data_IF_977512984391
#
_entry.id   IF_977512984391
#
_cell.length_a   1.000
_cell.length_b   1.000
_cell.length_c   1.000
_cell.angle_alpha   90.00
_cell.angle_beta   90.00
_cell.angle_gamma   90.00
#
_symmetry.space_group_name_H-M   'P 1'
#
loop_
_entity.id
_entity.type
_entity.pdbx_description
1 polymer ?
#
# COMPACT_ATOMS: atom_id res chain seq x y z
N UNK A 1 -0.35 26.04 -10.10
CA UNK A 1 -0.55 25.10 -9.67
C UNK A 1 -0.40 24.83 -8.44
N UNK A 2 -0.74 25.86 -7.42
CA UNK A 2 -0.79 25.04 -6.17
C UNK A 2 -0.99 23.18 -5.72
N UNK A 3 -0.20 22.70 -4.91
CA UNK A 3 -0.34 21.10 -4.07
C UNK A 3 -1.65 20.54 -4.47
N UNK A 4 -2.13 21.62 -3.83
CA UNK A 4 -4.14 21.14 -3.84
C UNK A 4 -4.54 20.97 -5.33
N UNK A 5 -4.53 22.01 -5.88
CA UNK A 5 -5.28 22.19 -7.27
C UNK A 5 -4.28 21.04 -8.09
N UNK A 6 -2.98 20.72 -8.06
CA UNK A 6 -2.41 19.64 -8.63
C UNK A 6 -3.42 18.37 -8.46
N UNK A 7 -2.83 17.76 -6.87
CA UNK A 7 -3.87 17.06 -6.79
C UNK A 7 -5.05 16.80 -7.14
N UNK A 8 -5.81 17.39 -7.22
CA UNK A 8 -7.17 17.52 -7.57
C UNK A 8 -7.38 17.34 -8.95
N UNK A 9 -6.41 17.98 -10.17
CA UNK A 9 -6.34 17.57 -11.30
C UNK A 9 -5.74 15.90 -11.46
N UNK A 10 -5.17 15.48 -10.71
CA UNK A 10 -5.05 14.33 -10.91
C UNK A 10 -5.85 13.38 -10.46
N UNK A 11 -6.30 13.27 -9.32
CA UNK A 11 -7.91 12.60 -9.05
C UNK A 11 -9.22 13.00 -10.21
N UNK A 12 -9.37 13.79 -10.96
CA UNK A 12 -9.66 14.05 -11.77
C UNK A 12 -9.66 13.20 -12.89
N UNK A 13 -8.07 12.20 -12.96
CA UNK A 13 -7.92 11.43 -13.96
C UNK A 13 -8.20 9.96 -13.26
N UNK A 14 -8.73 9.73 -12.04
CA UNK A 14 -9.06 8.69 -11.55
C UNK A 14 -10.30 7.97 -12.09
N UNK A 15 -10.34 6.77 -12.78
CA UNK A 15 -11.56 6.24 -13.32
C UNK A 15 -11.88 5.40 -12.45
N UNK A 16 -11.36 4.42 -11.71
CA UNK A 16 -11.59 3.45 -10.54
C UNK A 16 -11.00 4.06 -9.23
N UNK A 17 -11.41 3.60 -8.28
CA UNK A 17 -11.42 3.45 -6.96
C UNK A 17 -11.70 1.56 -6.72
N UNK A 18 -10.61 0.99 -6.47
CA UNK A 18 -10.85 -0.52 -6.53
C UNK A 18 -11.30 -0.32 -4.51
N UNK A 19 -12.00 -1.43 -3.99
CA UNK A 19 -11.88 -2.01 -2.72
C UNK A 19 -10.70 -2.25 -2.11
N UNK A 20 -9.44 -2.82 -2.85
CA UNK A 20 -8.29 -3.17 -2.34
C UNK A 20 -7.18 -2.93 -3.21
N UNK A 21 -6.22 -2.89 -3.18
CA UNK A 21 -4.66 -2.83 -3.40
C UNK A 21 -5.04 -3.86 -4.61
N UNK A 22 -5.23 -5.24 -4.25
CA UNK A 22 -5.09 -5.94 -5.15
C UNK A 22 -6.63 -6.21 -6.19
N UNK A 23 -7.71 -6.09 -6.00
CA UNK A 23 -8.39 -5.84 -6.53
C UNK A 23 -8.33 -4.62 -7.85
N UNK A 24 -7.81 -3.35 -7.32
CA UNK A 24 -6.71 -2.32 -8.47
C UNK A 24 -5.73 -3.67 -9.38
N UNK A 25 -4.88 -3.92 -8.81
CA UNK A 25 -4.01 -4.32 -10.06
C UNK A 25 -4.95 -5.61 -10.74
N UNK A 26 -6.14 -6.25 -10.42
CA UNK A 26 -6.52 -6.83 -11.22
C UNK A 26 -7.05 -6.76 -12.19
N UNK A 27 -8.19 -5.22 -11.78
CA UNK A 27 -8.45 -4.63 -12.96
C UNK A 27 -7.81 -3.90 -14.23
N UNK A 28 -6.28 -3.38 -13.50
CA UNK A 28 -5.02 -2.68 -14.37
C UNK A 28 -4.86 -4.14 -14.80
N UNK A 29 -4.43 -5.17 -14.59
CA UNK A 29 -4.24 -6.30 -15.79
C UNK A 29 -4.98 -6.53 -16.33
N UNK A 30 -6.44 -6.39 -16.32
CA UNK A 30 -7.81 -6.44 -17.59
C UNK A 30 -7.67 -5.09 -18.13
N UNK A 31 -6.59 -3.99 -18.03
CA UNK A 31 -7.12 -3.07 -19.13
C UNK A 31 -7.56 -1.95 -18.31
N UNK A 32 -8.09 -2.11 -17.46
CA UNK A 32 -8.63 -0.84 -16.86
C UNK A 32 -7.54 0.33 -16.51
N UNK A 33 -7.08 1.76 -16.72
CA UNK A 33 -6.53 2.84 -17.01
C UNK A 33 -5.31 2.18 -17.48
N UNK A 34 -4.34 3.92 -17.54
CA UNK A 34 -3.11 3.42 -18.04
C UNK A 34 -2.14 3.70 -16.98
N UNK A 35 -2.38 3.67 -15.82
CA UNK A 35 -1.31 3.80 -14.84
C UNK A 35 -2.42 3.43 -13.45
N UNK A 36 -0.98 2.40 -12.68
CA UNK A 36 -1.99 1.80 -11.27
C UNK A 36 -1.02 2.91 -10.34
N UNK A 37 -1.75 3.30 -9.22
CA UNK A 37 -0.95 3.54 -7.48
C UNK A 37 -0.97 2.28 -6.85
N UNK A 38 0.06 1.46 -6.35
CA UNK A 38 -0.12 0.46 -5.70
C UNK A 38 0.87 0.12 -4.94
N UNK A 39 1.51 -0.76 -4.24
CA UNK A 39 2.65 -1.11 -3.18
C UNK A 39 3.43 -1.94 -3.96
N UNK A 40 4.61 -1.16 -3.79
CA UNK A 40 5.86 -1.93 -4.90
C UNK A 40 5.81 -3.33 -4.95
N UNK A 41 5.85 -4.04 -4.24
CA UNK A 41 5.25 -5.37 -3.74
C UNK A 41 4.69 -5.80 -4.69
N UNK A 42 3.29 -5.54 -4.94
CA UNK A 42 2.61 -5.81 -5.66
C UNK A 42 2.81 -5.50 -7.18
N UNK A 43 3.51 -4.26 -7.54
CA UNK A 43 3.99 -4.28 -8.88
C UNK A 43 5.19 -5.57 -9.11
N UNK A 44 6.26 -5.51 -8.19
CA UNK A 44 6.82 -7.07 -8.64
C UNK A 44 6.55 -8.15 -8.57
N UNK A 45 5.76 -8.74 -7.82
CA UNK A 45 4.94 -9.78 -8.16
C UNK A 45 4.11 -10.27 -9.13
N UNK A 46 3.67 -8.78 -10.04
CA UNK A 46 2.71 -9.05 -11.18
C UNK A 46 4.09 -8.85 -12.37
N UNK A 47 5.27 -8.04 -12.42
CA UNK A 47 6.10 -8.54 -13.19
C UNK A 47 6.67 -9.79 -13.62
N UNK A 48 6.77 -10.32 -11.96
CA UNK A 48 7.29 -12.01 -11.84
C UNK A 48 5.96 -13.35 -12.38
N UNK A 49 4.84 -12.81 -12.18
CA UNK A 49 3.89 -13.51 -13.26
C UNK A 49 4.14 -13.10 -14.79
N UNK A 50 4.69 -12.20 -14.99
CA UNK A 50 4.77 -12.13 -16.65
C UNK A 50 4.28 -11.13 -16.91
N UNK A 51 3.22 -9.63 -15.96
CA UNK A 51 2.28 -8.66 -16.37
C UNK A 51 3.40 -7.75 -17.14
N UNK A 52 2.84 -7.04 -18.36
CA UNK A 52 3.53 -5.83 -19.08
C UNK A 52 3.47 -4.68 -17.95
N UNK A 53 4.18 -4.50 -17.19
CA UNK A 53 3.78 -3.13 -16.86
C UNK A 53 5.62 -2.55 -16.48
N UNK A 54 5.57 -1.30 -16.32
CA UNK A 54 6.71 -0.33 -16.06
C UNK A 54 6.54 0.02 -14.45
N UNK A 55 7.71 0.09 -13.91
CA UNK A 55 7.44 0.20 -12.01
C UNK A 55 8.20 1.89 -11.99
N UNK A 56 7.61 2.98 -12.13
CA UNK A 56 7.71 3.93 -11.54
C UNK A 56 7.95 4.65 -10.23
N UNK A 57 9.06 4.69 -9.40
CA UNK A 57 9.11 5.28 -8.29
C UNK A 57 9.24 6.50 -7.90
N UNK A 58 8.53 6.98 -7.67
CA UNK A 58 8.31 8.84 -7.54
C UNK A 58 9.51 9.18 -6.62
N UNK A 59 10.33 10.22 -7.02
CA UNK A 59 11.23 11.36 -6.41
C UNK A 59 10.88 11.34 -4.68
N UNK A 60 9.85 11.65 -4.22
CA UNK A 60 8.88 11.68 -3.19
C UNK A 60 8.28 10.48 -3.07
N UNK A 61 8.77 9.22 -1.72
CA UNK A 61 8.05 8.08 -1.83
C UNK A 61 7.27 7.76 -0.13
N UNK A 62 6.37 7.44 -0.19
CA UNK A 62 5.84 7.20 0.95
C UNK A 62 5.68 6.06 1.71
N UNK A 63 6.98 5.66 2.90
CA UNK A 63 6.60 4.24 2.88
C UNK A 63 6.03 4.11 4.05
N UNK A 64 5.04 2.94 3.87
CA UNK A 64 4.41 2.37 4.95
C UNK A 64 5.11 1.24 5.80
N UNK A 65 4.58 1.24 7.12
CA UNK A 65 5.64 0.43 8.17
C UNK A 65 4.41 -0.48 8.37
N UNK A 66 4.78 -1.88 7.99
CA UNK A 66 3.87 -3.21 8.85
C UNK A 66 4.06 -3.32 9.55
N UNK A 67 2.84 -3.05 10.72
CA UNK A 67 3.13 -3.60 11.75
C UNK A 67 2.33 -4.79 12.56
N UNK A 68 3.19 -5.56 13.23
CA UNK A 68 2.66 -6.75 13.85
C UNK A 68 2.03 -6.04 15.49
N UNK A 69 1.24 -6.28 15.71
CA UNK A 69 0.77 -6.79 17.21
C UNK A 69 -0.16 -8.12 17.79
N UNK A 70 -0.13 -8.29 19.05
CA UNK A 70 -0.74 -9.14 19.72
C UNK A 70 -2.01 -8.61 20.46
N UNK A 71 -3.15 -9.04 20.00
CA UNK A 71 -4.29 -8.31 20.87
C UNK A 71 -4.53 -9.12 21.73
N UNK A 72 -4.54 -8.52 23.15
CA UNK A 72 -4.40 -9.00 24.61
C UNK A 72 -5.90 -9.63 24.78
N UNK A 73 -6.65 -9.30 24.21
CA UNK A 73 -8.04 -9.84 24.87
C UNK A 73 -8.55 -11.22 23.45
N UNK A 74 -7.48 -11.17 22.38
CA UNK A 74 -8.09 -12.42 21.95
C UNK A 74 -6.65 -13.36 21.95
N UNK A 75 -5.81 -13.62 22.69
CA UNK A 75 -4.93 -14.31 23.21
C UNK A 75 -5.09 -15.15 24.30
N UNK A 76 -4.83 -16.49 24.61
CA UNK A 76 -4.86 -17.01 25.81
C UNK A 76 -3.39 -17.25 26.48
N UNK A 77 -3.21 -17.36 27.92
CA UNK A 77 -2.09 -17.52 28.56
C UNK A 77 -0.75 -18.52 27.60
N UNK A 78 -1.78 -19.40 27.43
CA UNK A 78 -0.98 -20.86 26.58
C UNK A 78 -0.82 -20.20 25.13
N UNK A 79 -1.29 -19.62 24.23
CA UNK A 79 -0.87 -19.33 22.74
C UNK A 79 -0.05 -17.94 22.68
N UNK A 80 -0.09 -16.66 23.91
CA UNK A 80 0.49 -15.49 24.08
C UNK A 80 2.26 -16.16 23.61
N UNK A 81 2.95 -16.90 23.81
CA UNK A 81 4.55 -17.69 24.31
C UNK A 81 4.54 -18.44 22.67
N UNK A 82 3.65 -19.08 21.79
CA UNK A 82 3.56 -18.87 20.78
C UNK A 82 3.76 -17.95 19.61
N UNK A 83 2.56 -16.46 19.73
CA UNK A 83 2.25 -15.46 18.88
C UNK A 83 3.28 -14.78 19.46
N UNK A 84 4.18 -14.39 20.72
CA UNK A 84 5.33 -13.63 20.87
C UNK A 84 6.61 -14.35 19.75
N UNK A 85 6.91 -15.74 19.70
CA UNK A 85 7.66 -16.57 18.57
C UNK A 85 7.82 -16.24 17.38
N UNK A 86 6.43 -16.17 17.43
CA UNK A 86 6.02 -16.05 15.71
C UNK A 86 6.65 -14.53 15.69
N UNK A 87 6.44 -13.46 16.23
CA UNK A 87 6.84 -12.14 15.85
C UNK A 87 8.26 -11.88 15.60
N UNK A 88 8.80 -12.60 17.05
CA UNK A 88 10.24 -12.46 17.02
C UNK A 88 10.69 -13.41 15.65
N UNK A 89 10.18 -14.05 15.13
CA UNK A 89 10.64 -14.98 13.93
C UNK A 89 10.66 -14.09 12.69
N UNK A 90 9.46 -13.11 12.73
CA UNK A 90 9.04 -12.41 11.85
C UNK A 90 10.17 -11.27 11.67
N UNK A 91 10.99 -11.12 12.65
CA UNK A 91 11.47 -9.65 13.40
C UNK A 91 13.12 -10.15 13.01
N UNK A 92 12.99 -11.13 13.07
CA UNK A 92 14.69 -12.15 13.06
C UNK A 92 14.71 -12.08 11.62
N UNK A 93 16.53 -12.25 11.32
CA UNK A 93 17.00 -12.77 10.22
C UNK A 93 16.20 -13.38 9.00
N UNK A 94 15.86 -14.55 9.75
CA UNK A 94 15.18 -16.08 8.87
C UNK A 94 13.82 -15.05 8.42
N UNK A 95 12.92 -14.28 9.10
CA UNK A 95 11.91 -13.92 8.52
C UNK A 95 11.93 -12.74 7.75
N UNK A 96 12.71 -11.60 8.05
CA UNK A 96 13.22 -10.97 6.93
C UNK A 96 13.61 -11.35 5.92
N UNK A 97 14.89 -12.49 5.62
CA UNK A 97 15.10 -12.82 4.32
C UNK A 97 13.49 -13.23 3.64
N UNK A 98 12.94 -14.06 4.21
CA UNK A 98 11.38 -14.39 3.11
C UNK A 98 10.85 -13.18 2.86
N UNK A 99 10.61 -11.97 3.92
CA UNK A 99 10.11 -11.08 3.45
C UNK A 99 10.73 -10.03 1.95
N UNK A 100 12.28 -10.28 2.12
CA UNK A 100 12.68 -9.84 0.68
C UNK A 100 12.51 -10.13 -0.12
N UNK A 101 11.95 -12.17 -0.02
CA UNK A 101 11.93 -12.68 -1.45
C UNK A 101 10.76 -13.05 -1.79
N UNK A 102 9.75 -12.00 -0.90
CA UNK A 102 8.34 -11.47 -1.68
C UNK A 102 8.63 -10.20 -1.80
N UNK A 103 9.01 -8.99 -1.75
CA UNK A 103 9.23 -7.79 -2.43
C UNK A 103 8.90 -7.01 -1.23
N UNK A 104 8.76 -7.41 -0.32
CA UNK A 104 9.01 -6.87 1.15
C UNK A 104 10.26 -6.08 1.64
N UNK A 105 10.03 -4.47 1.58
CA UNK A 105 11.59 -4.09 2.26
C UNK A 105 11.97 -4.44 3.43
N UNK A 106 12.82 -5.16 4.19
CA UNK A 106 13.35 -5.62 5.21
C UNK A 106 13.47 -4.17 6.16
N UNK A 107 12.95 -4.49 7.77
CA UNK A 107 13.31 -3.42 8.35
C UNK A 107 14.54 -3.35 8.74
N UNK A 108 15.83 -4.51 8.57
CA UNK A 108 16.88 -4.12 9.58
C UNK A 108 17.88 -4.36 8.32
N UNK A 109 17.84 -4.45 6.91
CA UNK A 109 18.65 -4.60 5.97
C UNK A 109 18.74 -3.37 5.29
N UNK A 110 19.89 -2.80 5.01
CA UNK A 110 20.68 -1.86 3.96
C UNK A 110 20.64 -3.25 2.83
N UNK A 111 19.53 -3.57 1.79
CA UNK A 111 19.94 -4.40 0.80
C UNK A 111 20.28 -3.56 -0.27
N UNK A 112 21.12 -4.73 -1.36
CA UNK A 112 21.02 -3.85 -2.70
C UNK A 112 19.75 -4.29 -3.97
N UNK A 113 18.88 -4.96 -2.96
CA UNK A 113 17.63 -5.65 -3.76
C UNK A 113 16.72 -4.90 -4.63
N UNK A 114 16.71 -3.89 -3.90
CA UNK A 114 15.59 -2.65 -4.16
C UNK A 114 15.95 -1.57 -4.74
N UNK A 115 16.01 -0.58 -5.42
CA UNK A 115 15.94 0.82 -5.94
C UNK A 115 16.06 1.57 -4.67
N UNK A 116 17.10 2.46 -4.69
CA UNK A 116 17.12 3.88 -3.85
C UNK A 116 15.76 4.72 -4.30
N UNK A 117 15.28 4.86 -2.64
CA UNK A 117 14.38 5.81 -2.73
C UNK A 117 14.83 7.33 -2.40
N UNK A 118 15.01 8.36 -3.02
CA UNK A 118 15.83 9.81 -3.34
C UNK A 118 15.39 10.77 -2.39
N UNK A 119 13.62 10.59 -1.58
CA UNK A 119 13.09 11.23 -0.40
C UNK A 119 12.17 10.59 -0.38
N UNK A 120 12.14 9.84 0.78
CA UNK A 120 11.05 8.40 1.72
C UNK A 120 10.83 9.34 2.38
N UNK A 121 9.50 9.39 2.90
CA UNK A 121 9.24 10.31 3.99
C UNK A 121 7.60 8.90 4.46
N UNK A 122 7.69 9.07 5.49
CA UNK A 122 6.42 8.60 6.47
C UNK A 122 5.20 9.13 6.55
N UNK A 123 4.44 8.22 7.69
CA UNK A 123 3.03 9.35 7.88
C UNK A 123 3.92 10.07 9.34
N UNK A 124 4.74 9.66 9.89
CA UNK A 124 5.25 10.54 11.14
C UNK A 124 6.28 12.07 10.38
N UNK A 125 6.88 12.06 9.61
CA UNK A 125 7.13 13.37 8.54
C UNK A 125 5.56 14.01 8.00
N UNK A 126 4.69 13.73 8.10
CA UNK A 126 3.48 14.15 7.84
C UNK A 126 2.67 15.00 9.24
N UNK A 127 3.92 14.70 10.09
CA UNK A 127 2.69 15.11 11.80
C UNK A 127 2.27 13.61 12.46
N UNK A 128 1.62 12.45 12.61
CA UNK A 128 1.51 11.53 12.60
C UNK A 128 0.04 11.26 12.51
N UNK A 129 -0.23 10.09 11.95
CA UNK A 129 -1.92 9.39 12.32
C UNK A 129 -3.14 10.73 12.60
N UNK A 130 -2.78 11.19 13.76
CA UNK A 130 -3.93 12.17 13.76
C UNK A 130 -4.24 13.03 13.05
N UNK A 131 -2.88 13.34 12.44
CA UNK A 131 -3.01 15.23 11.44
C UNK A 131 -2.97 14.54 10.79
N UNK A 132 -2.53 13.40 9.59
CA UNK A 132 -2.83 12.89 8.32
C UNK A 132 -3.96 12.25 8.46
N UNK A 133 -5.51 12.20 9.35
CA UNK A 133 -6.15 11.34 8.52
C UNK A 133 -6.79 12.60 8.68
N UNK A 134 -6.97 13.37 9.88
CA UNK A 134 -8.37 15.31 9.51
C UNK A 134 -7.22 15.39 9.23
N UNK A 135 -6.47 16.33 8.63
CA UNK A 135 -6.31 16.81 7.18
C UNK A 135 -6.34 16.33 6.44
N UNK A 136 -6.12 15.32 5.63
CA UNK A 136 -5.85 14.30 4.55
C UNK A 136 -6.88 13.43 4.23
N UNK A 137 -7.77 12.80 4.82
CA UNK A 137 -8.74 12.16 5.14
C UNK A 137 -9.99 13.05 5.67
N UNK A 138 -10.65 13.19 6.07
CA UNK A 138 -11.76 13.80 6.54
C UNK A 138 -11.74 15.18 5.43
N UNK A 139 -10.87 16.10 6.01
CA UNK A 139 -11.02 17.63 5.00
C UNK A 139 -10.67 17.26 3.09
N UNK A 140 -9.48 16.85 3.16
CA UNK A 140 -9.24 17.25 1.68
C UNK A 140 -9.54 15.75 1.03
N UNK A 141 -9.88 14.71 1.34
CA UNK A 141 -10.15 13.97 0.57
C UNK A 141 -12.13 13.54 0.76
N UNK A 142 -12.49 13.25 2.05
CA UNK A 142 -14.08 13.01 1.82
C UNK A 142 -14.80 14.60 1.52
N UNK A 143 -14.02 15.55 2.15
CA UNK A 143 -14.81 16.80 1.84
C UNK A 143 -14.67 17.33 0.05
N UNK A 144 -13.32 17.54 0.00
CA UNK A 144 -13.15 18.32 -0.53
C UNK A 144 -12.47 17.75 -2.34
N UNK A 145 -12.13 16.48 -2.47
CA UNK A 145 -11.90 15.76 -3.48
C UNK A 145 -12.90 14.69 -3.82
N UNK A 146 -13.54 13.92 -3.14
CA UNK A 146 -14.48 12.74 -3.39
C UNK A 146 -15.86 13.09 -3.87
N UNK A 147 -16.39 13.87 -2.89
CA UNK A 147 -18.00 14.74 -3.98
C UNK A 147 -17.52 15.04 -5.14
N UNK A 148 -16.32 15.62 -5.59
CA UNK A 148 -16.15 16.30 -7.10
C UNK A 148 -15.86 14.96 -8.15
N UNK A 149 -15.60 13.73 -7.73
CA UNK A 149 -14.79 12.96 -8.66
C UNK A 149 -16.56 12.33 -9.28
N UNK A 150 -16.58 12.01 -10.75
CA UNK A 150 -17.18 11.17 -11.50
C UNK A 150 -17.11 9.76 -11.28
N UNK A 151 -16.61 9.19 -10.54
CA UNK A 151 -15.86 7.31 -10.12
C UNK A 151 -16.91 7.06 -10.76
N UNK A 152 -16.78 5.98 -11.45
CA UNK A 152 -17.71 4.48 -12.17
C UNK A 152 -17.68 3.41 -10.66
N UNK A 153 -19.11 2.69 -10.18
CA UNK A 153 -18.99 1.81 -9.70
C UNK A 153 -18.25 0.76 -9.89
N UNK A 154 -16.87 0.25 -8.93
CA UNK A 154 -16.17 -0.51 -8.90
C UNK A 154 -17.11 -2.09 -9.71
N UNK A 155 -16.71 -2.51 -11.05
CA UNK A 155 -17.67 -3.81 -11.21
C UNK A 155 -17.27 -4.66 -10.15
N UNK A 156 -18.77 -5.37 -9.77
CA UNK A 156 -18.95 -6.73 -8.82
C UNK A 156 -18.11 -7.68 -9.51
N UNK A 157 -17.04 -8.10 -9.14
CA UNK A 157 -16.09 -9.38 -9.44
C UNK A 157 -16.65 -10.46 -9.04
N UNK A 158 -17.91 -11.16 -9.72
CA UNK A 158 -18.18 -12.53 -8.78
C UNK A 158 -17.61 -13.27 -9.47
N UNK A 159 -17.03 -13.79 -7.89
CA UNK A 159 -16.05 -15.07 -7.49
C UNK A 159 -16.14 -16.25 -8.49
N UNK A 160 -15.01 -16.69 -8.56
CA UNK A 160 -15.65 -18.31 -10.10
C UNK A 160 -16.84 -18.84 -9.04
N UNK A 161 -18.44 -18.72 -9.83
CA UNK A 161 -19.36 -19.48 -8.95
C UNK A 161 -19.05 -20.49 -8.07
N UNK A 162 -20.05 -20.23 -7.09
CA UNK A 162 -20.49 -21.52 -6.65
C UNK A 162 -20.90 -23.13 -7.24
#
# INVERSE_FOLDING_TARGET
ATAEERLKSIWHNVRLLAPSARAALTMFELGVGDALVTYEQDAFLALERGVALEIVIPPGTIVAHHVAVIVDDNVTSTERPVAQAFLSYLSGESGQHIMRQYYLRPATCDGDAFAKLVRPFTVEDLGGWSRVYTELVENLWEMEIKPHLNLEPAPVLLGPGE
#
